data_IF_317253199866
#
_entry.id   IF_317253199866
#
_cell.length_a   1.000
_cell.length_b   1.000
_cell.length_c   1.000
_cell.angle_alpha   90.00
_cell.angle_beta   90.00
_cell.angle_gamma   90.00
#
_symmetry.space_group_name_H-M   'P 1'
#
loop_
_entity.id
_entity.type
_entity.pdbx_description
1 polymer ?
#
# COMPACT_ATOMS: atom_id res chain seq x y z
N UNK A 1 -15.29 4.68 -23.49
CA UNK A 1 -14.08 4.35 -23.45
C UNK A 1 -13.41 5.52 -22.39
N UNK A 2 -12.94 5.35 -21.34
CA UNK A 2 -12.48 6.09 -20.43
C UNK A 2 -10.71 5.79 -20.60
N UNK A 3 -10.22 6.80 -20.83
CA UNK A 3 -9.02 7.08 -21.52
C UNK A 3 -8.04 6.51 -19.87
N UNK A 4 -6.72 5.37 -20.85
CA UNK A 4 -5.74 4.83 -20.10
C UNK A 4 -4.78 5.74 -19.68
N UNK A 5 -4.67 7.27 -20.13
CA UNK A 5 -3.48 8.47 -19.71
C UNK A 5 -4.24 9.16 -18.64
N UNK A 6 -5.43 9.16 -18.10
CA UNK A 6 -5.77 9.42 -16.81
C UNK A 6 -5.48 9.26 -15.46
N UNK A 7 -5.50 7.56 -15.79
CA UNK A 7 -4.99 6.16 -14.60
C UNK A 7 -3.70 6.44 -14.36
N UNK A 8 -2.26 7.22 -15.12
CA UNK A 8 -1.47 6.88 -15.53
C UNK A 8 -0.79 8.11 -15.22
N UNK A 9 -1.32 9.48 -14.90
CA UNK A 9 -0.98 10.95 -14.92
C UNK A 9 -1.10 10.73 -12.57
N UNK A 10 -2.40 9.97 -12.10
CA UNK A 10 -2.49 10.45 -11.17
C UNK A 10 -1.82 9.58 -10.45
N UNK A 11 -1.52 8.55 -10.44
CA UNK A 11 -0.38 7.44 -10.20
C UNK A 11 0.96 8.00 -10.08
N UNK A 12 1.79 8.88 -11.24
CA UNK A 12 3.18 9.67 -11.17
C UNK A 12 2.40 10.32 -10.09
N UNK A 13 1.82 11.17 -9.87
CA UNK A 13 2.17 11.88 -9.21
C UNK A 13 1.72 11.79 -7.51
N UNK A 14 0.58 10.82 -7.32
CA UNK A 14 0.45 10.12 -6.24
C UNK A 14 1.55 9.62 -5.20
N UNK A 15 2.32 8.81 -6.44
CA UNK A 15 3.97 7.93 -5.92
C UNK A 15 4.72 8.86 -5.60
N UNK A 16 5.24 9.92 -6.57
CA UNK A 16 6.59 10.86 -6.23
C UNK A 16 5.74 11.50 -4.75
N UNK A 17 4.71 12.04 -4.54
CA UNK A 17 4.22 12.60 -3.29
C UNK A 17 4.57 11.43 -2.25
N UNK A 18 4.22 10.53 -2.13
CA UNK A 18 3.94 9.38 -1.07
C UNK A 18 5.37 9.36 -1.10
N UNK A 19 6.25 9.13 -1.65
CA UNK A 19 7.88 9.10 -1.23
C UNK A 19 8.31 10.76 -0.71
N UNK A 20 7.76 11.62 -0.59
CA UNK A 20 8.31 13.02 -0.89
C UNK A 20 9.52 13.52 -1.06
N UNK A 21 9.33 12.93 -2.65
CA UNK A 21 9.99 13.34 -4.05
C UNK A 21 9.41 14.93 -4.56
N UNK A 22 10.61 16.06 -4.67
CA UNK A 22 9.94 17.05 -5.71
C UNK A 22 9.85 16.01 -7.13
N UNK A 23 9.38 17.16 -8.65
CA UNK A 23 9.25 16.71 -9.88
C UNK A 23 10.78 16.61 -10.20
N UNK A 24 11.88 17.39 -9.75
CA UNK A 24 12.95 17.12 -10.26
C UNK A 24 13.51 15.93 -10.13
N UNK A 25 13.60 15.37 -8.63
CA UNK A 25 14.02 14.51 -8.35
C UNK A 25 12.98 12.88 -8.81
N UNK A 26 12.09 12.94 -8.83
CA UNK A 26 11.15 12.13 -9.83
C UNK A 26 11.57 12.28 -11.29
N UNK A 27 12.09 12.97 -11.95
CA UNK A 27 12.38 13.26 -13.42
C UNK A 27 13.98 12.85 -13.45
N UNK A 28 14.69 12.70 -12.54
CA UNK A 28 16.12 12.19 -12.05
C UNK A 28 16.02 10.80 -12.03
N UNK A 29 15.41 10.17 -11.47
CA UNK A 29 15.20 8.50 -11.32
C UNK A 29 15.07 8.01 -12.86
N UNK A 30 14.44 8.84 -13.84
CA UNK A 30 14.09 7.85 -14.89
C UNK A 30 14.94 9.02 -16.33
N UNK A 31 15.88 9.67 -15.42
CA UNK A 31 16.71 10.20 -16.59
C UNK A 31 15.84 11.22 -17.89
N UNK A 32 14.89 11.56 -16.49
CA UNK A 32 13.78 12.62 -17.82
C UNK A 32 14.37 14.21 -17.05
N UNK A 33 14.20 15.57 -18.07
CA UNK A 33 13.59 16.45 -17.41
C UNK A 33 12.72 17.03 -16.88
N UNK A 34 12.75 17.95 -16.12
CA UNK A 34 11.61 18.18 -15.26
C UNK A 34 10.34 18.62 -16.09
N UNK A 35 10.80 19.16 -16.62
CA UNK A 35 9.71 19.19 -17.96
C UNK A 35 8.76 18.57 -18.57
N UNK A 36 9.55 17.70 -18.94
CA UNK A 36 9.02 16.11 -19.38
C UNK A 36 7.79 15.31 -18.36
N UNK A 37 8.67 15.73 -16.86
CA UNK A 37 8.00 15.17 -15.92
C UNK A 37 6.47 15.89 -15.69
N UNK A 38 6.69 17.35 -15.78
CA UNK A 38 5.12 18.07 -15.63
C UNK A 38 4.57 17.87 -16.79
N UNK A 39 4.69 17.41 -17.96
CA UNK A 39 3.69 17.55 -18.64
C UNK A 39 3.31 15.99 -18.27
N UNK A 40 3.92 15.01 -17.85
CA UNK A 40 3.50 13.61 -17.94
C UNK A 40 2.12 13.63 -16.89
N UNK A 41 3.16 14.60 -15.45
CA UNK A 41 1.53 14.70 -14.17
C UNK A 41 0.23 15.01 -14.56
N UNK A 42 0.50 16.61 -15.38
CA UNK A 42 -0.57 17.00 -15.64
C UNK A 42 -1.55 16.63 -17.15
N UNK A 43 -0.72 15.65 -17.76
CA UNK A 43 -1.49 14.67 -19.17
C UNK A 43 -1.45 15.41 -20.03
N UNK A 44 -0.97 16.75 -20.38
CA UNK A 44 -0.18 17.05 -21.29
C UNK A 44 0.21 16.43 -22.42
N UNK A 45 0.87 15.30 -21.90
CA UNK A 45 1.85 14.32 -22.40
C UNK A 45 1.77 13.35 -21.66
N UNK A 46 1.69 12.03 -22.64
CA UNK A 46 1.77 10.52 -22.10
C UNK A 46 3.05 10.14 -21.60
N UNK A 47 3.13 9.65 -20.54
CA UNK A 47 4.38 8.98 -20.20
C UNK A 47 4.71 7.61 -20.99
N UNK A 48 5.86 7.50 -21.62
CA UNK A 48 6.53 6.55 -22.27
C UNK A 48 6.28 4.93 -21.14
N UNK A 49 6.20 4.22 -21.91
CA UNK A 49 6.08 2.67 -20.97
C UNK A 49 7.00 2.76 -20.37
N UNK A 50 8.36 2.94 -21.31
CA UNK A 50 9.52 2.14 -20.43
C UNK A 50 10.28 3.08 -19.58
N UNK A 51 9.56 4.50 -20.00
CA UNK A 51 9.89 5.25 -18.68
C UNK A 51 8.74 5.34 -17.34
N UNK A 52 7.93 4.78 -17.36
CA UNK A 52 7.09 4.13 -16.20
C UNK A 52 7.18 3.43 -15.62
N UNK A 53 7.86 2.21 -16.48
CA UNK A 53 8.47 0.70 -16.26
C UNK A 53 9.54 0.90 -15.19
N UNK A 54 10.74 1.93 -15.61
CA UNK A 54 11.85 2.35 -14.93
C UNK A 54 11.39 2.99 -13.31
N UNK A 55 10.27 3.97 -13.52
CA UNK A 55 9.95 4.89 -12.39
C UNK A 55 9.29 3.19 -11.09
N UNK A 56 8.19 2.62 -11.84
CA UNK A 56 8.10 1.93 -10.76
C UNK A 56 9.33 0.51 -10.18
N UNK A 57 10.50 0.41 -11.26
CA UNK A 57 11.22 -0.69 -10.59
C UNK A 57 12.31 0.71 -9.57
N UNK A 58 12.02 1.84 -9.89
CA UNK A 58 12.81 2.83 -9.27
C UNK A 58 12.33 3.01 -7.53
N UNK A 59 10.82 2.64 -7.66
CA UNK A 59 10.13 2.65 -6.48
C UNK A 59 9.99 1.47 -5.73
N UNK A 60 10.43 0.53 -6.29
CA UNK A 60 10.21 -0.79 -5.29
C UNK A 60 11.90 -0.90 -4.79
N UNK A 61 12.87 -0.24 -5.06
CA UNK A 61 14.23 -0.29 -3.81
C UNK A 61 14.11 0.94 -2.89
N UNK A 62 13.75 1.82 -2.88
CA UNK A 62 13.57 3.07 -2.59
C UNK A 62 12.75 3.36 -1.19
N UNK A 63 12.02 2.78 -0.32
CA UNK A 63 11.38 2.71 0.76
C UNK A 63 11.97 1.66 1.74
N UNK A 64 13.47 1.50 2.28
CA UNK A 64 13.63 0.59 2.82
C UNK A 64 12.81 1.02 3.90
N UNK A 65 12.90 -0.06 4.79
CA UNK A 65 12.42 0.09 6.39
C UNK A 65 13.65 0.57 6.59
N UNK A 66 13.73 0.61 8.18
CA UNK A 66 15.18 2.05 8.32
C UNK A 66 16.28 0.70 9.00
N UNK A 67 16.08 -0.44 9.04
CA UNK A 67 17.40 -1.60 8.93
C UNK A 67 17.45 -2.87 7.90
N UNK A 68 16.65 -1.82 6.37
CA UNK A 68 17.28 -2.95 4.77
C UNK A 68 16.21 -3.91 4.92
N UNK A 69 15.05 -4.17 5.94
CA UNK A 69 14.71 -5.75 5.98
C UNK A 69 13.40 -5.27 5.26
N UNK A 70 12.96 -6.32 3.98
CA UNK A 70 12.07 -6.24 3.46
C UNK A 70 10.61 -6.60 4.56
N UNK A 71 9.69 -5.46 4.16
CA UNK A 71 8.31 -5.76 5.76
C UNK A 71 7.93 -6.57 4.97
N UNK A 72 7.35 -7.58 5.83
CA UNK A 72 5.83 -8.56 5.01
C UNK A 72 4.78 -8.09 5.44
N UNK A 73 4.39 -7.25 4.27
CA UNK A 73 2.84 -6.64 4.19
C UNK A 73 2.04 -7.20 3.57
N UNK A 74 0.31 -6.32 3.58
CA UNK A 74 -0.37 -6.63 2.70
C UNK A 74 -1.06 -5.80 3.02
N UNK A 75 -1.98 -5.18 1.71
CA UNK A 75 -2.33 -3.86 1.02
C UNK A 75 -3.95 -4.29 1.40
N UNK A 76 -4.97 -4.03 2.35
CA UNK A 76 -6.27 -3.73 1.96
C UNK A 76 -7.02 -2.85 1.00
N UNK A 77 -7.56 -3.54 0.02
CA UNK A 77 -8.10 -2.37 -1.27
C UNK A 77 -9.74 -2.33 -0.70
N UNK A 78 -10.24 -1.04 -1.32
CA UNK A 78 -11.37 -0.56 -0.84
C UNK A 78 -11.93 -0.56 -2.84
N UNK A 79 -12.82 -1.18 -3.29
CA UNK A 79 -13.76 -0.68 -4.49
C UNK A 79 -14.20 0.22 -4.51
N UNK A 80 -14.16 0.89 -5.31
CA UNK A 80 -14.58 2.05 -5.70
C UNK A 80 -15.17 2.51 -6.80
N UNK A 81 -16.18 1.54 -7.25
CA UNK A 81 -17.09 1.65 -8.19
C UNK A 81 -16.28 2.00 -9.57
N UNK A 82 -15.32 0.58 -10.11
CA UNK A 82 -14.59 0.26 -11.20
C UNK A 82 -13.33 0.63 -11.28
N UNK A 83 -12.73 0.87 -10.03
CA UNK A 83 -11.37 0.45 -9.90
C UNK A 83 -11.46 0.02 -8.03
N UNK A 84 -9.85 -0.08 -8.01
CA UNK A 84 -9.56 -0.81 -6.50
C UNK A 84 -8.34 0.47 -5.94
N UNK A 85 -8.56 1.21 -4.53
CA UNK A 85 -7.58 1.96 -3.83
C UNK A 85 -7.02 1.16 -2.80
N UNK A 86 -5.87 1.76 -2.45
CA UNK A 86 -5.69 1.21 -0.60
C UNK A 86 -6.58 1.52 0.11
N UNK A 87 -7.10 0.79 0.78
CA UNK A 87 -7.85 1.13 2.16
C UNK A 87 -6.85 1.11 3.26
N UNK A 88 -6.37 -0.15 3.67
CA UNK A 88 -5.13 0.09 4.40
C UNK A 88 -4.01 -0.97 4.04
N UNK A 89 -2.72 -0.78 4.91
CA UNK A 89 -1.86 -1.34 4.83
C UNK A 89 -1.69 -2.04 6.05
N UNK A 90 -1.58 -3.52 6.59
CA UNK A 90 -0.86 -4.33 7.42
C UNK A 90 0.27 -5.31 7.27
N UNK A 91 1.20 -4.94 8.37
CA UNK A 91 2.19 -5.88 8.14
C UNK A 91 2.15 -6.99 9.17
N UNK A 92 2.83 -7.95 9.03
CA UNK A 92 3.33 -9.34 10.23
C UNK A 92 3.56 -8.32 11.43
N UNK A 93 4.44 -7.80 11.32
CA UNK A 93 4.73 -6.95 13.13
C UNK A 93 3.52 -6.66 14.03
N UNK A 94 2.30 -6.05 12.97
CA UNK A 94 1.29 -5.06 13.77
C UNK A 94 0.20 -6.33 13.33
N UNK A 95 0.26 -7.25 12.86
CA UNK A 95 -0.59 -8.10 12.85
C UNK A 95 -1.45 -9.01 14.38
N UNK A 96 -2.37 -8.67 14.53
CA UNK A 96 -2.72 -9.09 15.70
C UNK A 96 -3.83 -10.50 15.69
N UNK A 97 -4.83 -10.04 14.76
CA UNK A 97 -5.59 -11.45 14.33
C UNK A 97 -6.48 -11.04 12.97
N UNK A 98 -7.44 -12.40 12.09
CA UNK A 98 -8.45 -12.09 11.36
C UNK A 98 -9.55 -12.44 12.33
N UNK A 99 -10.50 -11.47 11.72
CA UNK A 99 -11.70 -11.99 12.15
C UNK A 99 -13.15 -11.84 11.24
N UNK A 100 -14.28 -12.72 11.84
CA UNK A 100 -15.37 -12.61 10.71
C UNK A 100 -16.44 -11.09 10.95
N UNK A 101 -16.54 -10.72 10.28
CA UNK A 101 -17.85 -9.32 10.06
C UNK A 101 -18.76 -9.81 9.69
N UNK A 102 -19.66 -9.06 10.86
CA UNK A 102 -21.14 -9.12 11.20
C UNK A 102 -21.92 -8.57 9.54
N UNK A 103 -20.92 -8.17 8.24
CA UNK A 103 -21.57 -7.44 6.73
C UNK A 103 -21.19 -9.06 6.50
N UNK A 104 -22.35 -9.74 5.44
CA UNK A 104 -22.29 -10.49 5.08
C UNK A 104 -20.70 -10.50 3.72
N UNK A 105 -19.98 -11.48 3.13
CA UNK A 105 -19.24 -11.72 2.11
C UNK A 105 -17.69 -10.44 2.92
N UNK A 106 -18.04 -9.99 4.11
CA UNK A 106 -16.73 -8.87 4.51
C UNK A 106 -16.35 -9.87 5.80
N UNK A 107 -14.57 -9.39 5.94
CA UNK A 107 -13.82 -9.76 7.01
C UNK A 107 -12.93 -8.82 7.68
N UNK A 108 -12.33 -8.89 8.80
CA UNK A 108 -12.23 -8.00 9.49
C UNK A 108 -10.57 -8.14 9.64
N UNK A 109 -9.12 -7.32 9.26
CA UNK A 109 -8.01 -7.64 9.35
C UNK A 109 -7.92 -6.69 10.95
N UNK A 110 -7.05 -7.08 12.06
CA UNK A 110 -6.64 -6.05 13.34
C UNK A 110 -5.23 -5.98 13.20
N UNK A 111 -4.80 -4.69 13.13
CA UNK A 111 -3.53 -4.45 13.40
C UNK A 111 -3.50 -3.40 14.80
N UNK A 112 -2.19 -3.68 15.41
CA UNK A 112 -1.51 -2.33 16.23
C UNK A 112 -1.41 -1.28 15.65
N UNK A 113 -1.81 -0.31 16.28
CA UNK A 113 -1.53 1.25 15.70
C UNK A 113 -1.42 2.10 16.67
N UNK A 114 -0.57 3.06 16.71
CA UNK A 114 -0.44 4.18 17.93
C UNK A 114 -1.23 5.74 17.37
N UNK A 115 -1.74 5.95 18.11
CA UNK A 115 -2.43 7.55 18.01
C UNK A 115 -1.84 8.42 17.76
N UNK A 116 -2.24 9.76 17.04
CA UNK A 116 -1.14 10.99 17.19
C UNK A 116 -0.87 11.22 18.68
N UNK A 117 -1.26 11.03 19.72
CA UNK A 117 -0.83 11.56 21.13
C UNK A 117 0.10 10.02 21.95
N UNK A 118 0.32 8.81 20.52
CA UNK A 118 1.96 7.71 20.70
C UNK A 118 0.85 6.54 21.83
N UNK A 119 -1.00 6.71 21.94
CA UNK A 119 -1.39 5.53 22.63
C UNK A 119 -1.61 4.61 21.83
N UNK A 120 -1.14 3.20 22.36
CA UNK A 120 -1.54 1.89 21.62
C UNK A 120 -2.77 1.72 21.74
N UNK A 121 -3.63 1.14 19.94
CA UNK A 121 -4.81 0.86 19.97
C UNK A 121 -4.93 -0.29 19.21
N UNK A 122 -5.80 -1.30 19.07
CA UNK A 122 -5.94 -2.27 17.98
C UNK A 122 -6.82 -0.87 16.95
N UNK A 123 -6.18 -1.46 15.57
CA UNK A 123 -7.29 -0.62 14.40
C UNK A 123 -7.97 -1.78 13.81
N UNK A 124 -8.36 -1.57 13.35
CA UNK A 124 -9.59 -2.70 12.87
C UNK A 124 -10.08 -2.09 11.10
N UNK A 125 -10.01 -2.40 10.36
CA UNK A 125 -10.12 -2.69 8.74
C UNK A 125 -11.13 -3.71 8.51
N UNK A 126 -12.91 -3.19 8.28
CA UNK A 126 -13.53 -4.33 7.55
C UNK A 126 -13.39 -4.24 6.28
N UNK A 127 -13.33 -4.80 5.50
CA UNK A 127 -13.41 -5.23 3.72
C UNK A 127 -14.01 -6.08 3.63
N UNK A 128 -14.11 -6.34 1.79
CA UNK A 128 -14.72 -7.58 1.26
C UNK A 128 -14.08 -8.26 0.68
N UNK A 129 -14.52 -10.05 0.72
CA UNK A 129 -13.43 -10.86 1.11
C UNK A 129 -13.08 -10.71 -0.94
N UNK A 130 -14.26 -10.87 -1.51
CA UNK A 130 -14.81 -11.21 -3.16
C UNK A 130 -13.28 -10.37 -3.44
N UNK A 131 -12.95 -9.14 -3.00
CA UNK A 131 -11.90 -8.25 -3.81
C UNK A 131 -10.59 -8.23 -2.96
N UNK A 132 -10.68 -9.31 -1.35
CA UNK A 132 -9.35 -8.57 -0.78
C UNK A 132 -8.95 -10.57 -0.62
N UNK A 133 -9.28 -11.88 -1.24
CA UNK A 133 -8.65 -13.08 -0.99
C UNK A 133 -7.37 -13.01 -0.49
N UNK A 134 -6.58 -12.53 -1.09
CA UNK A 134 -5.08 -12.04 -0.98
C UNK A 134 -4.55 -11.51 0.92
N UNK A 135 -5.81 -11.04 1.31
CA UNK A 135 -5.88 -10.52 2.36
C UNK A 135 -5.89 -11.74 3.59
N UNK A 136 -6.84 -12.71 3.23
CA UNK A 136 -7.21 -13.79 4.10
C UNK A 136 -5.96 -14.62 3.99
N UNK A 137 -5.63 -14.98 2.84
CA UNK A 137 -4.53 -15.89 2.66
C UNK A 137 -3.28 -15.62 3.29
N UNK A 138 -3.30 -14.37 3.03
CA UNK A 138 -1.77 -13.62 3.96
C UNK A 138 -1.90 -13.86 5.14
N UNK A 139 -3.26 -13.13 5.97
CA UNK A 139 -3.10 -13.01 7.47
C UNK A 139 -3.30 -14.85 8.36
N UNK A 140 -3.71 -15.60 7.27
CA UNK A 140 -3.63 -17.09 7.81
C UNK A 140 -2.32 -18.03 8.10
N UNK A 141 -1.54 -17.14 6.94
CA UNK A 141 -0.12 -17.03 7.27
C UNK A 141 0.69 -16.73 8.20
N UNK A 142 0.19 -15.81 8.43
CA UNK A 142 0.52 -14.58 9.68
C UNK A 142 0.30 -15.69 11.55
N UNK A 143 1.73 -16.04 12.17
CA UNK A 143 1.18 -15.68 13.35
C UNK A 143 0.87 -14.58 14.31
N UNK A 144 -0.37 -14.64 14.72
CA UNK A 144 -1.00 -13.38 15.00
C UNK A 144 -0.24 -13.06 16.42
N UNK A 145 -0.22 -11.19 16.72
CA UNK A 145 0.63 -10.83 18.00
C UNK A 145 0.17 -11.93 19.50
N UNK A 146 -1.64 -11.97 19.45
CA UNK A 146 -1.66 -13.04 20.80
C UNK A 146 -1.26 -14.03 20.57
N UNK A 147 -1.45 -14.94 19.31
CA UNK A 147 -0.76 -16.20 19.67
C UNK A 147 0.74 -16.40 19.54
N UNK A 148 1.54 -15.10 19.50
CA UNK A 148 3.37 -14.91 20.09
C UNK A 148 3.03 -15.24 21.73
N UNK A 149 2.34 -14.11 22.05
CA UNK A 149 2.44 -13.39 23.49
C UNK A 149 1.52 -15.13 24.27
N UNK A 150 0.96 -15.66 23.76
CA UNK A 150 0.45 -16.74 24.65
C UNK A 150 1.45 -17.99 24.17
N UNK A 151 2.81 -18.27 23.52
CA UNK A 151 3.49 -18.94 23.27
C UNK A 151 4.64 -18.86 24.44
N UNK A 152 5.34 -17.38 24.47
CA UNK A 152 6.64 -16.81 25.21
C UNK A 152 6.38 -16.74 26.29
N UNK A 153 4.80 -16.17 26.44
CA UNK A 153 4.01 -17.15 28.48
C UNK A 153 3.32 -18.34 29.37
N UNK A 154 3.98 -19.77 28.41
CA UNK A 154 3.54 -20.85 29.01
C UNK A 154 3.27 -20.77 30.76
N UNK A 155 2.07 -21.06 30.97
CA UNK A 155 1.34 -21.00 32.05
C UNK A 155 1.99 -21.98 33.27
#
# INVERSE_FOLDING_TARGET
MQNLTTSSQHFLRSAREALNLTTTQAAALVHASRRSWERWESGVQRVPEATLELFLEKLQGRAPAPDGVPRDLVVVLLDAGGWTQPLDVVGRENFVHLSESPTPGCARIHSLAVSPTGRPYVHTTEFEVRINGHVIEKANTWTGLVAQLNAESPA
#
